data_IF_768375742380
#
_entry.id   IF_768375742380
#
_cell.length_a   1.000
_cell.length_b   1.000
_cell.length_c   1.000
_cell.angle_alpha   90.00
_cell.angle_beta   90.00
_cell.angle_gamma   90.00
#
_symmetry.space_group_name_H-M   'P 1'
#
loop_
_entity.id
_entity.type
_entity.pdbx_description
1 polymer ?
#
# COMPACT_ATOMS: atom_id res chain seq x y z
N UNK A 1 12.96 14.92 22.46
CA UNK A 1 11.84 13.55 21.79
C UNK A 1 10.50 14.52 21.90
N UNK A 2 10.61 15.24 19.92
CA UNK A 2 9.38 15.56 19.63
C UNK A 2 8.07 14.57 19.60
N UNK A 3 7.02 14.61 20.75
CA UNK A 3 5.55 13.82 20.48
C UNK A 3 5.06 14.84 19.29
N UNK A 4 4.93 14.14 18.55
CA UNK A 4 4.63 14.26 17.09
C UNK A 4 3.14 13.83 17.37
N UNK A 5 2.19 14.25 17.59
CA UNK A 5 0.71 13.58 17.47
C UNK A 5 -0.30 14.71 16.71
N UNK A 6 -1.29 13.92 16.46
CA UNK A 6 -2.38 14.68 15.34
C UNK A 6 -3.10 14.89 15.93
N UNK A 7 -4.18 15.97 15.36
CA UNK A 7 -5.28 16.33 15.62
C UNK A 7 -6.00 15.49 14.59
N UNK A 8 -7.49 15.04 15.26
CA UNK A 8 -8.54 14.44 14.83
C UNK A 8 -9.59 14.94 14.86
N UNK A 9 -10.56 15.00 13.30
CA UNK A 9 -12.27 15.52 13.93
C UNK A 9 -12.60 14.80 14.51
N UNK A 10 -13.41 14.93 15.84
CA UNK A 10 -14.30 14.40 17.00
C UNK A 10 -14.88 12.79 16.17
N UNK A 11 -15.11 12.78 14.70
CA UNK A 11 -16.35 11.54 13.80
C UNK A 11 -14.56 10.44 14.00
N UNK A 12 -13.53 10.79 14.16
CA UNK A 12 -12.04 10.07 13.37
C UNK A 12 -11.96 9.76 14.87
N UNK A 13 -11.87 10.48 15.90
CA UNK A 13 -11.10 10.22 17.01
C UNK A 13 -12.32 9.06 17.48
N UNK A 14 -13.48 9.39 17.74
CA UNK A 14 -14.67 8.43 17.67
C UNK A 14 -14.18 7.00 17.14
N UNK A 15 -13.95 6.86 15.71
CA UNK A 15 -13.71 5.89 14.64
C UNK A 15 -12.41 4.70 15.14
N UNK A 16 -11.13 5.86 15.77
CA UNK A 16 -10.31 4.95 16.38
C UNK A 16 -10.21 4.62 17.25
N UNK A 17 -10.96 5.29 18.35
CA UNK A 17 -10.99 4.94 19.93
C UNK A 17 -12.19 4.02 20.01
N UNK A 18 -12.75 3.53 19.25
CA UNK A 18 -14.19 2.65 19.22
C UNK A 18 -15.02 2.99 20.37
N UNK A 19 -14.99 4.52 20.32
CA UNK A 19 -16.35 5.29 21.26
C UNK A 19 -17.31 6.23 20.81
N UNK A 20 -18.24 6.06 21.43
CA UNK A 20 -19.40 6.86 20.99
C UNK A 20 -19.27 8.69 20.88
N UNK A 21 -19.87 9.75 20.12
CA UNK A 21 -19.12 10.79 20.55
C UNK A 21 -19.95 11.35 21.58
N UNK A 22 -20.95 10.57 22.47
CA UNK A 22 -21.39 10.71 23.59
C UNK A 22 -20.41 10.66 24.87
N UNK A 23 -19.46 9.98 24.90
CA UNK A 23 -18.80 9.46 25.31
C UNK A 23 -17.13 10.42 25.31
N UNK A 24 -17.30 10.39 24.08
CA UNK A 24 -16.11 11.66 23.92
C UNK A 24 -16.53 13.03 24.54
N UNK A 25 -17.58 13.58 23.95
CA UNK A 25 -18.18 14.89 24.55
C UNK A 25 -18.15 14.84 26.29
N UNK A 26 -18.21 14.07 26.78
CA UNK A 26 -18.11 13.73 28.01
C UNK A 26 -16.63 13.51 28.69
N UNK A 27 -15.50 13.15 28.06
CA UNK A 27 -14.36 13.34 28.35
C UNK A 27 -13.65 14.65 28.35
N UNK A 28 -14.21 15.31 26.81
CA UNK A 28 -13.93 16.62 26.51
C UNK A 28 -14.19 17.26 28.09
N UNK A 29 -15.39 16.86 28.72
CA UNK A 29 -16.10 17.76 29.62
C UNK A 29 -15.43 17.40 30.92
N UNK A 30 -14.54 16.11 31.41
CA UNK A 30 -14.05 15.78 32.58
C UNK A 30 -12.62 16.28 31.98
N UNK A 31 -12.21 16.90 31.35
CA UNK A 31 -11.07 17.33 31.08
C UNK A 31 -9.45 16.43 30.71
N UNK A 32 -9.84 15.20 30.53
CA UNK A 32 -9.17 13.83 30.17
C UNK A 32 -8.78 14.16 28.62
N UNK A 33 -8.87 14.56 27.94
CA UNK A 33 -8.84 14.72 26.79
C UNK A 33 -8.88 16.30 25.99
N UNK A 34 -7.16 16.50 25.68
CA UNK A 34 -7.22 17.48 24.68
C UNK A 34 -7.81 17.87 23.70
N UNK A 35 -8.25 19.13 23.74
CA UNK A 35 -9.20 19.49 22.14
C UNK A 35 -8.97 20.93 21.87
N UNK A 36 -9.35 20.90 20.67
CA UNK A 36 -9.90 22.20 20.10
C UNK A 36 -10.82 22.39 19.67
N UNK A 37 -11.40 23.68 19.52
CA UNK A 37 -13.05 23.88 18.90
C UNK A 37 -12.61 24.76 17.65
N UNK A 38 -12.82 24.59 16.46
CA UNK A 38 -12.69 25.67 15.05
C UNK A 38 -14.04 25.62 14.62
N UNK A 39 -14.85 27.00 14.49
CA UNK A 39 -15.47 26.92 13.62
C UNK A 39 -17.01 25.56 13.67
N UNK A 40 -17.09 25.30 15.59
CA UNK A 40 -18.19 24.98 15.68
C UNK A 40 -17.90 23.18 15.67
N UNK A 41 -16.79 23.18 15.11
CA UNK A 41 -16.06 21.29 15.12
C UNK A 41 -15.25 21.38 16.25
N UNK A 42 -15.58 20.11 17.15
CA UNK A 42 -14.19 19.65 17.55
C UNK A 42 -13.22 18.96 17.04
N UNK A 43 -11.87 19.18 17.60
CA UNK A 43 -10.45 18.37 17.00
C UNK A 43 -10.07 17.93 18.60
N UNK A 44 -9.69 16.64 18.52
CA UNK A 44 -9.06 16.17 19.84
C UNK A 44 -7.27 15.60 19.24
N UNK A 45 -6.98 15.94 20.04
CA UNK A 45 -5.74 15.53 19.96
C UNK A 45 -5.00 14.38 20.26
N UNK A 46 -4.59 13.55 19.67
CA UNK A 46 -3.99 11.92 19.62
C UNK A 46 -2.53 12.07 19.11
N UNK A 47 -2.15 10.64 20.02
CA UNK A 47 -0.39 10.05 19.85
C UNK A 47 -0.52 9.05 19.14
N UNK A 48 -1.75 7.96 19.07
CA UNK A 48 -1.59 6.90 18.30
C UNK A 48 -3.12 7.18 17.26
N UNK A 49 -2.72 7.00 15.92
CA UNK A 49 -3.68 6.38 15.06
C UNK A 49 -3.65 5.11 14.78
N UNK A 50 -4.75 4.63 14.83
CA UNK A 50 -4.86 2.90 14.67
C UNK A 50 -5.45 2.94 13.17
N UNK A 51 -4.93 3.03 12.26
CA UNK A 51 -5.22 2.53 11.08
C UNK A 51 -6.82 2.09 10.04
N UNK A 52 -7.72 2.69 10.84
CA UNK A 52 -9.06 1.79 10.65
C UNK A 52 -9.70 2.33 8.96
N UNK A 53 -8.98 3.41 8.28
CA UNK A 53 -9.62 3.92 7.36
C UNK A 53 -7.94 3.67 6.27
N UNK A 54 -6.92 3.41 6.73
CA UNK A 54 -5.89 3.28 6.06
C UNK A 54 -5.88 1.83 5.57
N UNK A 55 -5.95 0.92 6.60
CA UNK A 55 -6.75 -0.52 6.37
C UNK A 55 -7.11 -1.24 5.45
N UNK A 56 -8.17 -0.38 5.11
CA UNK A 56 -9.38 -0.80 4.23
C UNK A 56 -8.77 -0.44 2.79
N UNK A 57 -8.18 0.83 2.17
CA UNK A 57 -7.16 1.53 1.41
C UNK A 57 -6.37 0.48 0.97
N UNK A 58 -5.42 0.10 1.85
CA UNK A 58 -4.28 -0.94 2.13
C UNK A 58 -4.63 -2.41 1.27
N UNK A 59 -5.99 -2.46 1.94
CA UNK A 59 -6.47 -3.91 1.27
C UNK A 59 -6.79 -3.51 0.22
N UNK A 60 -7.34 -2.80 -0.48
CA UNK A 60 -8.33 -2.72 -1.80
C UNK A 60 -6.74 -2.52 -3.20
N UNK A 61 -5.70 -1.92 -2.35
CA UNK A 61 -4.43 -1.15 -3.01
C UNK A 61 -4.06 -3.11 -3.33
N UNK A 62 -4.08 -3.75 -2.37
CA UNK A 62 -3.38 -4.72 -2.06
C UNK A 62 -3.61 -5.88 -3.04
N UNK A 63 -5.32 -6.26 -3.50
CA UNK A 63 -5.83 -6.15 -4.06
C UNK A 63 -5.92 -6.10 -5.52
N UNK A 64 -5.45 -4.97 -5.78
CA UNK A 64 -5.29 -4.58 -7.60
C UNK A 64 -3.80 -4.85 -8.11
N UNK A 65 -2.81 -4.64 -6.95
CA UNK A 65 -1.47 -4.95 -6.91
C UNK A 65 -1.46 -6.74 -7.23
N UNK A 66 -2.04 -7.16 -6.53
CA UNK A 66 -2.31 -8.60 -6.47
C UNK A 66 -2.80 -9.47 -8.25
N UNK A 67 -3.69 -8.62 -8.58
CA UNK A 67 -4.50 -8.89 -9.34
C UNK A 67 -3.30 -8.40 -11.21
N UNK A 68 -2.72 -7.25 -11.10
CA UNK A 68 -1.77 -7.09 -11.68
C UNK A 68 -0.70 -7.74 -11.92
N UNK A 69 -0.29 -7.79 -11.13
CA UNK A 69 0.66 -9.35 -10.92
C UNK A 69 0.42 -10.16 -11.82
N UNK A 70 -0.30 -11.13 -11.11
CA UNK A 70 -0.54 -12.30 -12.35
C UNK A 70 -0.73 -11.88 -13.53
N UNK A 71 -1.26 -10.63 -13.77
CA UNK A 71 -1.53 -10.06 -15.94
C UNK A 71 -0.18 -10.03 -16.01
N UNK A 72 0.59 -9.84 -15.31
CA UNK A 72 2.33 -9.80 -15.74
C UNK A 72 2.82 -10.96 -15.77
N UNK A 73 2.41 -11.96 -14.92
CA UNK A 73 3.25 -13.36 -14.75
C UNK A 73 2.46 -13.96 -16.17
N UNK A 74 1.41 -13.92 -16.32
CA UNK A 74 0.90 -14.40 -17.26
C UNK A 74 1.16 -14.02 -18.61
N UNK A 75 1.12 -12.59 -19.12
CA UNK A 75 2.33 -12.37 -20.34
C UNK A 75 3.68 -12.30 -20.39
N UNK A 76 4.25 -12.27 -19.02
CA UNK A 76 5.49 -13.19 -19.53
C UNK A 76 5.87 -14.58 -19.65
N UNK A 77 4.41 -15.33 -18.73
CA UNK A 77 5.27 -16.74 -19.37
C UNK A 77 4.49 -16.93 -21.28
N UNK A 78 3.72 -15.67 -22.06
CA UNK A 78 3.32 -16.02 -23.00
C UNK A 78 4.23 -15.89 -23.76
N UNK A 79 4.98 -14.55 -23.26
CA UNK A 79 6.53 -14.17 -24.31
C UNK A 79 7.37 -15.78 -23.94
N UNK A 80 7.61 -16.01 -22.97
CA UNK A 80 8.94 -17.15 -22.79
C UNK A 80 8.19 -18.43 -23.50
N UNK A 81 6.97 -19.18 -23.40
CA UNK A 81 6.84 -19.70 -24.58
C UNK A 81 6.76 -19.18 -25.84
N UNK A 82 6.57 -18.16 -26.73
CA UNK A 82 6.70 -17.38 -27.74
C UNK A 82 8.04 -17.73 -28.37
N UNK A 83 8.89 -17.00 -27.44
CA UNK A 83 10.51 -17.19 -27.14
C UNK A 83 11.28 -18.58 -27.75
N UNK A 84 10.08 -19.36 -26.98
CA UNK A 84 10.97 -21.26 -26.71
C UNK A 84 10.41 -21.61 -28.38
N UNK A 85 9.44 -21.27 -28.70
CA UNK A 85 9.08 -21.70 -30.20
C UNK A 85 9.75 -20.91 -31.17
N UNK A 86 10.69 -19.58 -31.37
CA UNK A 86 10.99 -18.95 -32.15
C UNK A 86 12.52 -19.69 -31.58
N UNK A 87 13.29 -19.99 -30.76
CA UNK A 87 15.02 -20.81 -30.38
C UNK A 87 14.46 -22.12 -31.24
N UNK A 88 13.34 -22.91 -30.87
CA UNK A 88 13.35 -24.26 -31.17
C UNK A 88 12.99 -24.24 -32.88
N UNK A 89 12.65 -23.14 -33.69
CA UNK A 89 12.76 -23.18 -34.72
C UNK A 89 14.03 -22.58 -35.42
N UNK A 90 14.91 -21.50 -35.05
CA UNK A 90 16.51 -21.96 -35.07
C UNK A 90 16.98 -23.08 -34.72
N UNK A 91 17.17 -23.98 -35.88
CA UNK A 91 18.37 -25.05 -35.66
C UNK A 91 19.68 -24.20 -35.39
N UNK A 92 20.51 -24.61 -34.67
CA UNK A 92 21.82 -23.94 -34.43
C UNK A 92 22.30 -24.23 -35.29
N UNK A 93 22.70 -23.10 -35.73
CA UNK A 93 23.72 -22.85 -36.88
C UNK A 93 25.21 -22.97 -36.63
N UNK A 94 25.81 -24.24 -36.88
CA UNK A 94 26.69 -24.44 -37.00
C UNK A 94 27.79 -23.56 -37.71
N UNK A 95 28.25 -22.84 -36.91
CA UNK A 95 29.32 -21.40 -37.35
C UNK A 95 30.37 -22.34 -37.79
N UNK A 96 30.99 -22.35 -38.87
CA UNK A 96 32.06 -22.78 -39.47
C UNK A 96 33.37 -22.72 -38.84
N UNK A 97 34.62 -23.65 -38.06
CA UNK A 97 35.33 -23.67 -37.32
C UNK A 97 36.13 -21.63 -38.25
N UNK A 98 36.52 -21.28 -36.92
CA UNK A 98 37.21 -20.37 -37.47
C UNK A 98 38.65 -20.47 -37.70
N UNK A 99 39.08 -19.74 -39.07
CA UNK A 99 40.48 -20.24 -39.62
C UNK A 99 41.48 -20.17 -38.67
N UNK A 100 42.52 -21.19 -38.33
CA UNK A 100 43.52 -21.22 -37.41
C UNK A 100 44.50 -19.97 -38.09
N UNK A 101 44.89 -18.63 -37.64
CA UNK A 101 45.90 -17.96 -37.56
C UNK A 101 47.08 -18.73 -38.05
N UNK A 102 47.56 -19.09 -38.90
CA UNK A 102 49.03 -19.44 -39.16
C UNK A 102 49.77 -18.45 -37.96
N UNK A 103 51.12 -18.99 -36.99
CA UNK A 103 51.18 -18.01 -36.07
C UNK A 103 52.87 -18.11 -37.25
#
# INVERSE_FOLDING_TARGET
MNQEGFWLSILEYAAVKKTSISTIRRSIKSGVIKYKEENGKYFIWTKEIQSSKEDHSLKLENNLIKKKNRELEEEINDLKMLLQVYESRIKPIKLPPLPEIEQ
#
